data_IF_997367715353
#
_entry.id   IF_997367715353
#
_cell.length_a   1.000
_cell.length_b   1.000
_cell.length_c   1.000
_cell.angle_alpha   90.00
_cell.angle_beta   90.00
_cell.angle_gamma   90.00
#
_symmetry.space_group_name_H-M   'P 1'
#
loop_
_entity.id
_entity.type
_entity.pdbx_description
1 polymer ?
#
# COMPACT_ATOMS: atom_id res chain seq x y z
N UNK A 1 6.25 -34.90 -1.16
CA UNK A 1 4.93 -33.77 -1.30
C UNK A 1 6.50 -32.40 -1.07
N UNK A 2 6.76 -32.67 0.07
CA UNK A 2 7.40 -31.31 0.48
C UNK A 2 9.51 -31.19 -0.19
N UNK A 3 9.98 -32.65 -0.27
CA UNK A 3 11.31 -32.70 -0.95
C UNK A 3 11.31 -32.58 -2.46
N UNK A 4 9.92 -32.50 -3.44
CA UNK A 4 9.54 -32.00 -4.76
C UNK A 4 9.15 -30.75 -4.76
N UNK A 5 8.38 -29.99 -4.18
CA UNK A 5 8.31 -28.61 -3.71
C UNK A 5 10.05 -28.07 -3.59
N UNK A 6 10.47 -28.53 -2.94
CA UNK A 6 12.07 -28.37 -2.99
C UNK A 6 12.94 -28.04 -3.84
N UNK A 7 12.70 -29.14 -4.81
CA UNK A 7 13.26 -29.29 -6.50
C UNK A 7 12.53 -28.78 -7.39
N UNK A 8 11.42 -27.73 -7.09
CA UNK A 8 11.10 -27.13 -8.06
C UNK A 8 10.97 -25.95 -7.86
N UNK A 9 11.80 -25.21 -6.51
CA UNK A 9 12.15 -23.95 -5.94
C UNK A 9 13.11 -23.11 -6.91
N UNK A 10 12.66 -22.14 -7.79
CA UNK A 10 13.79 -21.02 -7.92
C UNK A 10 14.70 -20.33 -6.90
N UNK A 11 13.72 -20.13 -5.60
CA UNK A 11 14.30 -19.61 -4.47
C UNK A 11 14.08 -20.49 -3.37
N UNK A 12 15.49 -20.74 -2.11
CA UNK A 12 14.78 -21.15 -1.06
C UNK A 12 15.63 -19.99 0.29
N UNK A 13 14.36 -19.98 1.00
CA UNK A 13 15.03 -19.12 2.54
C UNK A 13 15.39 -20.54 3.31
N UNK A 14 16.16 -20.77 4.36
CA UNK A 14 16.49 -21.36 5.05
C UNK A 14 16.73 -21.17 6.54
N UNK A 15 16.37 -21.65 7.50
CA UNK A 15 16.64 -20.46 8.72
C UNK A 15 17.31 -21.62 9.41
N UNK A 16 18.15 -21.36 9.87
CA UNK A 16 19.54 -21.49 10.78
C UNK A 16 19.29 -21.46 12.08
N UNK A 17 19.87 -21.69 13.07
CA UNK A 17 20.02 -21.31 14.18
C UNK A 17 20.62 -19.97 14.92
N UNK A 18 21.69 -19.12 14.31
CA UNK A 18 21.86 -17.84 13.98
C UNK A 18 21.70 -17.38 12.56
N UNK A 19 21.35 -17.74 11.41
CA UNK A 19 21.42 -17.23 10.23
C UNK A 19 19.98 -17.85 9.16
N UNK A 20 19.56 -17.11 8.52
CA UNK A 20 19.61 -17.57 7.46
C UNK A 20 20.48 -17.41 6.23
N UNK A 21 19.97 -18.75 5.27
CA UNK A 21 20.50 -18.80 3.66
C UNK A 21 19.31 -18.55 2.81
N UNK A 22 19.74 -17.77 1.84
CA UNK A 22 18.77 -17.56 1.00
C UNK A 22 19.92 -18.03 -0.37
N UNK A 23 19.32 -18.79 -1.03
CA UNK A 23 19.47 -19.62 -2.35
C UNK A 23 18.53 -19.38 -3.60
N UNK A 24 19.50 -18.91 -4.42
CA UNK A 24 18.36 -18.52 -5.60
C UNK A 24 18.88 -19.36 -6.99
N UNK A 25 18.13 -19.84 -8.18
CA UNK A 25 18.82 -20.83 -9.20
C UNK A 25 18.04 -19.49 -10.30
N UNK A 26 19.11 -19.10 -11.12
CA UNK A 26 19.24 -18.35 -12.23
C UNK A 26 19.96 -18.84 -13.45
N UNK A 27 19.53 -18.89 -14.16
CA UNK A 27 20.09 -19.76 -15.69
C UNK A 27 21.03 -20.77 -15.47
N UNK A 28 20.65 -21.59 -14.28
CA UNK A 28 21.72 -23.06 -14.06
C UNK A 28 22.65 -22.75 -12.90
N UNK A 29 22.66 -20.88 -12.96
CA UNK A 29 23.69 -20.82 -11.47
C UNK A 29 22.96 -20.38 -10.29
N UNK A 30 23.87 -21.17 -9.52
CA UNK A 30 23.16 -21.45 -7.61
C UNK A 30 23.53 -20.09 -7.23
N UNK A 31 23.36 -18.71 -6.68
CA UNK A 31 23.30 -18.12 -6.11
C UNK A 31 23.14 -18.28 -4.84
N UNK A 32 24.41 -17.98 -3.78
CA UNK A 32 23.50 -18.39 -2.23
C UNK A 32 24.40 -17.05 -1.48
N UNK A 33 23.02 -16.64 -0.42
CA UNK A 33 23.30 -15.61 0.39
C UNK A 33 23.18 -15.99 2.06
N UNK A 34 24.06 -15.92 2.41
CA UNK A 34 23.92 -16.41 3.61
C UNK A 34 23.83 -14.90 4.71
N UNK A 35 22.44 -15.10 5.51
CA UNK A 35 22.06 -13.73 6.19
C UNK A 35 22.13 -14.21 7.67
N UNK A 36 23.70 -13.28 7.91
CA UNK A 36 24.07 -13.49 9.48
C UNK A 36 22.86 -12.92 10.54
N UNK A 37 22.34 -13.07 11.78
CA UNK A 37 21.13 -12.76 12.13
C UNK A 37 21.84 -11.52 12.98
N UNK A 38 22.84 -12.06 13.72
CA UNK A 38 23.65 -10.68 14.47
C UNK A 38 24.00 -9.73 13.77
N UNK A 39 24.36 -9.53 12.45
CA UNK A 39 24.81 -8.51 12.00
C UNK A 39 23.59 -7.54 11.35
N UNK A 40 22.38 -8.97 11.28
CA UNK A 40 21.39 -8.30 11.08
C UNK A 40 20.51 -7.72 11.75
N UNK A 41 20.66 -7.91 12.94
CA UNK A 41 20.42 -7.77 14.37
C UNK A 41 20.69 -6.09 14.69
N UNK A 42 22.28 -5.90 14.05
CA UNK A 42 23.38 -4.74 14.04
C UNK A 42 22.64 -3.93 13.42
N UNK A 43 22.54 -4.43 11.98
CA UNK A 43 22.36 -3.10 11.07
C UNK A 43 20.74 -3.03 11.27
N UNK A 44 19.84 -4.11 11.98
CA UNK A 44 18.42 -3.56 12.19
C UNK A 44 18.59 -2.87 13.38
N UNK A 45 19.56 -2.44 14.31
CA UNK A 45 19.54 -2.24 15.81
C UNK A 45 20.73 -0.62 15.03
N UNK A 46 20.78 -0.26 13.72
CA UNK A 46 20.78 0.98 13.25
C UNK A 46 19.46 1.91 13.54
N UNK A 47 20.32 2.86 13.98
CA UNK A 47 18.56 3.77 14.40
C UNK A 47 17.80 4.12 13.27
N UNK A 48 18.27 4.05 12.02
CA UNK A 48 17.84 4.36 10.58
C UNK A 48 18.36 3.59 9.61
N UNK A 49 17.25 3.10 8.96
CA UNK A 49 17.50 2.02 7.54
C UNK A 49 16.51 2.49 7.07
N UNK A 50 16.67 1.81 5.37
CA UNK A 50 16.16 1.98 4.09
C UNK A 50 15.93 0.99 3.67
N UNK A 51 14.80 -0.06 3.05
CA UNK A 51 14.57 -0.90 2.22
C UNK A 51 15.04 -0.26 0.61
N UNK A 52 15.58 -1.59 -0.12
CA UNK A 52 15.04 -1.14 -1.60
C UNK A 52 13.59 -1.46 -2.07
N UNK A 53 13.55 -0.69 -3.02
CA UNK A 53 11.94 -1.01 -3.72
C UNK A 53 11.49 -2.26 -4.25
N UNK A 54 11.11 -3.05 -3.54
CA UNK A 54 10.44 -3.92 -4.27
C UNK A 54 9.67 -4.10 -5.07
N UNK A 55 9.73 -4.24 -6.86
CA UNK A 55 8.53 -3.89 -7.48
C UNK A 55 8.40 -5.20 -8.31
N UNK A 56 7.16 -6.17 -7.76
CA UNK A 56 7.27 -7.16 -8.34
C UNK A 56 5.70 -7.10 -9.51
N UNK A 57 5.94 -7.05 -10.62
CA UNK A 57 4.84 -6.61 -12.28
C UNK A 57 3.24 -7.10 -11.54
N UNK A 58 2.95 -8.60 -10.52
CA UNK A 58 1.85 -9.29 -10.23
C UNK A 58 1.29 -9.24 -8.68
N UNK A 59 2.47 -8.65 -8.09
CA UNK A 59 2.38 -8.81 -6.35
C UNK A 59 2.11 -7.42 -5.57
N UNK A 60 3.15 -7.00 -5.69
CA UNK A 60 2.82 -5.42 -5.13
C UNK A 60 4.12 -4.28 -4.92
N UNK A 61 4.37 -2.97 -5.22
CA UNK A 61 5.25 -2.39 -4.41
C UNK A 61 5.36 -2.66 -2.71
N UNK A 62 6.54 -2.67 -2.64
CA UNK A 62 6.79 -2.32 -1.23
C UNK A 62 8.45 -1.78 -0.76
N UNK A 63 8.21 -0.98 0.34
CA UNK A 63 9.35 -0.27 0.80
C UNK A 63 9.21 0.01 2.37
N UNK A 64 10.19 -0.36 2.78
CA UNK A 64 10.14 0.26 4.57
C UNK A 64 11.31 1.19 5.02
N UNK A 65 11.20 1.91 5.43
CA UNK A 65 12.24 2.92 5.83
C UNK A 65 12.23 3.16 7.74
N UNK A 66 12.99 3.22 8.32
CA UNK A 66 13.38 3.79 9.09
C UNK A 66 14.13 4.95 9.69
N UNK A 67 13.18 6.08 10.44
CA UNK A 67 13.90 6.96 10.75
C UNK A 67 13.78 7.81 11.79
N UNK A 68 14.71 8.31 12.66
CA UNK A 68 14.52 8.79 13.94
C UNK A 68 13.50 7.85 14.64
N UNK A 69 13.47 6.67 15.07
CA UNK A 69 12.87 5.53 15.47
C UNK A 69 11.09 5.67 15.41
N UNK A 70 11.16 6.00 13.64
CA UNK A 70 9.68 6.02 13.17
C UNK A 70 9.78 5.22 11.76
N UNK A 71 8.85 4.19 11.66
CA UNK A 71 8.80 3.79 10.63
C UNK A 71 7.97 3.99 9.59
N UNK A 72 8.05 4.17 8.27
CA UNK A 72 7.39 4.48 7.01
C UNK A 72 7.54 3.10 6.30
N UNK A 73 5.72 2.89 5.97
CA UNK A 73 5.79 1.86 4.95
C UNK A 73 5.03 2.63 3.66
N UNK A 74 5.72 1.71 2.50
CA UNK A 74 4.95 2.65 1.26
C UNK A 74 4.31 0.84 0.88
N UNK A 75 3.65 0.65 0.86
CA UNK A 75 2.84 -0.86 0.15
C UNK A 75 1.98 -0.45 -1.18
N UNK A 76 1.63 -1.21 -1.82
CA UNK A 76 0.33 -1.37 -3.09
C UNK A 76 -0.34 -2.68 -2.82
N UNK A 77 -1.74 -2.46 -3.64
CA UNK A 77 -2.96 -2.90 -3.46
C UNK A 77 -3.23 -3.21 -4.76
N UNK A 78 -3.53 -4.21 -5.52
CA UNK A 78 -4.15 -4.46 -7.06
C UNK A 78 -5.73 -3.93 -6.75
N UNK A 79 -6.33 -3.49 -8.04
CA UNK A 79 -7.57 -3.04 -8.03
C UNK A 79 -8.26 -4.29 -7.53
N UNK A 80 -9.44 -4.00 -6.99
CA UNK A 80 -9.87 -5.16 -6.53
C UNK A 80 -11.72 -4.92 -5.88
N UNK A 81 -12.41 -5.77 -5.68
CA UNK A 81 -13.98 -5.65 -5.27
C UNK A 81 -13.98 -5.56 -3.92
N UNK A 82 -14.69 -4.79 -3.35
CA UNK A 82 -14.76 -4.14 -2.24
C UNK A 82 -15.93 -4.33 -1.47
N UNK A 83 -16.78 -4.90 -0.16
CA UNK A 83 -17.71 -4.37 -0.04
C UNK A 83 -18.01 -3.54 1.04
N UNK A 84 -18.22 -2.10 0.72
CA UNK A 84 -18.14 -0.88 1.32
C UNK A 84 -19.42 -0.46 2.46
N UNK A 85 -19.17 0.14 3.89
CA UNK A 85 -20.30 0.33 4.46
C UNK A 85 -20.47 1.31 5.01
N UNK A 86 -21.70 1.84 4.41
CA UNK A 86 -22.74 3.01 4.66
C UNK A 86 -23.27 3.40 6.07
N UNK A 87 -23.96 4.28 6.62
CA UNK A 87 -24.71 4.41 7.45
C UNK A 87 -25.77 3.41 7.39
N UNK A 88 -26.96 3.86 6.63
CA UNK A 88 -27.53 3.04 5.49
C UNK A 88 -27.74 1.83 4.83
N UNK A 89 -26.60 1.52 4.42
CA UNK A 89 -26.45 0.45 2.62
C UNK A 89 -24.88 -0.04 2.72
N UNK A 90 -25.04 -0.95 2.07
CA UNK A 90 -23.46 -1.36 1.76
C UNK A 90 -23.51 -1.38 0.35
N UNK A 91 -22.48 -1.18 -0.50
CA UNK A 91 -21.86 -1.62 -2.00
C UNK A 91 -21.11 -2.20 -2.13
N UNK A 92 -21.18 -2.83 -3.10
CA UNK A 92 -20.34 -3.92 -3.49
C UNK A 92 -19.76 -3.58 -4.94
N UNK A 93 -18.58 -2.72 -5.01
CA UNK A 93 -18.12 -1.99 -6.21
C UNK A 93 -16.44 -2.45 -6.16
N UNK A 94 -15.81 -2.40 -7.42
CA UNK A 94 -14.11 -2.26 -7.96
C UNK A 94 -14.04 -1.41 -7.51
N UNK A 95 -12.85 -1.29 -6.85
CA UNK A 95 -11.93 -0.17 -6.50
C UNK A 95 -10.43 -0.40 -7.38
N UNK A 96 -9.81 0.96 -8.16
CA UNK A 96 -8.45 1.03 -8.36
C UNK A 96 -7.55 0.30 -7.64
N UNK A 97 -6.60 0.46 -8.50
CA UNK A 97 -4.87 -0.33 -7.03
C UNK A 97 -4.94 0.97 -6.04
N UNK A 98 -4.89 0.69 -5.15
CA UNK A 98 -4.00 2.05 -4.12
C UNK A 98 -2.39 1.45 -4.07
N UNK A 99 -2.10 2.93 -3.51
CA UNK A 99 -0.33 2.77 -3.00
C UNK A 99 -1.22 3.16 -1.55
N UNK A 100 -0.77 2.63 -0.44
CA UNK A 100 -0.84 3.06 0.23
C UNK A 100 0.34 3.26 1.51
N UNK A 101 0.99 4.50 2.13
CA UNK A 101 1.58 5.23 3.39
C UNK A 101 1.16 5.25 4.44
N UNK A 102 2.14 4.45 5.14
CA UNK A 102 2.25 4.33 6.50
C UNK A 102 3.14 5.24 7.26
N UNK A 103 2.48 6.15 8.31
CA UNK A 103 3.72 6.50 9.25
C UNK A 103 3.09 6.53 10.31
N UNK A 104 3.37 5.83 11.44
CA UNK A 104 2.85 6.16 12.52
C UNK A 104 1.25 5.61 12.93
N UNK A 105 1.03 6.72 13.25
CA UNK A 105 -0.63 6.41 13.08
C UNK A 105 -1.60 7.58 11.72
N UNK A 106 -0.69 7.71 10.71
CA UNK A 106 -1.10 8.27 10.08
C UNK A 106 -0.78 7.31 8.69
N UNK A 107 -1.83 7.04 7.59
CA UNK A 107 -2.45 6.53 7.08
C UNK A 107 -2.64 7.66 5.34
N UNK A 108 -1.69 7.47 4.40
CA UNK A 108 -2.00 8.01 3.53
C UNK A 108 -2.55 6.90 2.31
N UNK A 109 -3.76 7.65 1.29
CA UNK A 109 -3.99 6.38 0.32
C UNK A 109 -4.32 7.53 -1.38
N UNK A 110 -3.35 6.69 -2.55
CA UNK A 110 -3.91 6.86 -3.82
C UNK A 110 -3.48 6.09 -4.33
N UNK A 111 -4.47 6.46 -5.50
CA UNK A 111 -4.93 5.57 -6.50
C UNK A 111 -3.84 5.59 -7.54
N UNK A 112 -3.72 4.45 -8.22
CA UNK A 112 -2.79 4.25 -9.76
C UNK A 112 -3.37 3.94 -10.69
N UNK A 113 -2.42 4.21 -11.96
CA UNK A 113 -3.19 3.38 -13.40
C UNK A 113 -2.61 2.64 -13.71
N UNK A 114 -3.17 1.46 -13.96
CA UNK A 114 -1.82 0.25 -15.06
C UNK A 114 -0.70 0.34 -14.08
N UNK A 115 0.79 0.02 -14.81
CA UNK A 115 1.28 -0.82 -14.31
C UNK A 115 1.65 0.35 -13.06
N UNK A 116 2.66 -0.05 -12.11
CA UNK A 116 3.28 0.98 -11.21
C UNK A 116 4.52 1.33 -11.13
N UNK A 117 4.93 2.70 -11.42
CA UNK A 117 6.56 2.83 -11.68
C UNK A 117 7.08 4.01 -10.50
N UNK A 118 8.15 4.18 -9.87
CA UNK A 118 8.55 5.47 -9.13
C UNK A 118 7.62 6.50 -9.44
N UNK A 119 7.83 6.95 -10.97
CA UNK A 119 7.53 8.30 -11.62
C UNK A 119 6.16 8.32 -11.95
N UNK A 120 4.83 7.07 -11.69
CA UNK A 120 3.68 6.93 -11.85
C UNK A 120 3.13 7.88 -11.00
N UNK A 121 2.18 8.97 -11.75
CA UNK A 121 1.80 10.28 -11.30
C UNK A 121 0.28 9.27 -10.68
N UNK A 122 -0.13 9.46 -9.57
CA UNK A 122 -1.14 9.24 -8.30
C UNK A 122 -2.19 10.15 -8.58
N UNK A 123 -3.30 9.33 -7.84
CA UNK A 123 -4.88 9.91 -7.82
C UNK A 123 -5.38 9.93 -6.87
N UNK A 124 -6.37 10.86 -6.67
CA UNK A 124 -6.98 10.81 -5.61
C UNK A 124 -8.21 9.21 -5.72
N UNK A 125 -7.98 8.92 -3.87
CA UNK A 125 -8.38 7.51 -3.95
C UNK A 125 -10.20 7.77 -4.22
N UNK A 126 -10.71 7.03 -4.85
CA UNK A 126 -11.82 6.70 -5.08
C UNK A 126 -12.95 6.56 -3.62
N UNK A 127 -12.66 6.88 -2.68
CA UNK A 127 -13.73 7.17 -1.42
C UNK A 127 -13.66 8.09 -0.59
N UNK A 128 -14.93 8.23 0.56
CA UNK A 128 -14.99 9.33 1.19
C UNK A 128 -13.68 9.01 2.62
N UNK A 129 -13.98 9.84 3.60
CA UNK A 129 -12.49 9.85 4.15
C UNK A 129 -11.71 10.04 3.98
N UNK A 130 -10.80 11.25 2.81
CA UNK A 130 -9.71 10.83 2.64
C UNK A 130 -9.38 12.47 1.89
N UNK A 131 -8.76 13.05 2.76
CA UNK A 131 -8.10 14.27 2.25
C UNK A 131 -7.87 14.12 1.44
N UNK A 132 -7.76 15.94 0.34
CA UNK A 132 -6.96 16.18 -0.81
C UNK A 132 -5.81 15.54 -1.47
N UNK A 133 -4.77 15.72 0.32
CA UNK A 133 -3.22 15.17 -0.06
C UNK A 133 -3.32 13.84 0.02
N UNK A 134 -4.52 12.73 0.04
CA UNK A 134 -4.52 11.56 0.11
C UNK A 134 -4.53 11.14 1.73
N UNK A 135 -4.40 12.15 2.72
CA UNK A 135 -4.74 11.71 4.49
C UNK A 135 -5.92 11.06 4.50
N UNK A 136 -5.66 9.91 5.75
CA UNK A 136 -7.30 9.10 5.96
C UNK A 136 -7.57 9.84 7.16
N UNK A 137 -8.56 10.51 6.77
CA UNK A 137 -9.56 11.06 8.24
C UNK A 137 -10.18 9.77 8.84
N UNK A 138 -10.13 9.32 10.15
CA UNK A 138 -10.70 8.61 10.92
C UNK A 138 -11.62 9.06 11.58
N UNK A 139 -11.85 10.51 11.55
CA UNK A 139 -13.41 11.13 12.44
C UNK A 139 -13.17 10.79 13.91
N UNK A 140 -14.23 10.33 14.35
CA UNK A 140 -14.43 9.92 15.83
C UNK A 140 -13.81 8.63 16.25
N UNK A 141 -13.10 7.91 14.77
CA UNK A 141 -12.32 6.13 15.27
C UNK A 141 -11.07 6.30 15.80
N UNK A 142 -11.11 6.07 16.51
CA UNK A 142 -9.57 5.61 17.39
C UNK A 142 -8.44 5.47 16.23
N UNK A 143 -7.71 6.18 15.51
CA UNK A 143 -6.37 6.01 14.55
C UNK A 143 -5.74 4.47 15.19
N UNK A 144 -5.48 3.69 14.68
CA UNK A 144 -4.82 2.57 15.58
C UNK A 144 -3.61 2.93 15.67
N UNK A 145 -2.69 2.03 16.72
CA UNK A 145 -1.85 2.40 17.71
C UNK A 145 -0.48 2.37 16.47
N UNK A 146 0.59 3.20 17.22
CA UNK A 146 1.62 3.08 16.19
C UNK A 146 2.15 1.97 15.65
N UNK A 147 2.23 0.58 16.11
CA UNK A 147 2.66 -0.18 15.99
C UNK A 147 1.76 -1.27 14.81
N UNK A 148 0.93 -0.83 14.77
CA UNK A 148 -0.14 -1.54 13.47
C UNK A 148 0.45 -1.48 12.34
N UNK A 149 0.38 -2.89 11.70
CA UNK A 149 0.87 -3.01 10.44
C UNK A 149 0.17 -2.00 9.51
N UNK A 150 1.14 -2.07 8.37
CA UNK A 150 0.19 -1.26 7.35
C UNK A 150 -0.83 -1.65 6.65
N UNK A 151 -0.57 -2.90 6.71
CA UNK A 151 -1.98 -4.36 6.10
C UNK A 151 -2.94 -4.17 6.57
N UNK A 152 -2.88 -3.98 8.15
CA UNK A 152 -3.99 -3.82 8.98
C UNK A 152 -4.06 -2.70 9.69
N UNK A 153 -3.74 -1.56 8.94
CA UNK A 153 -4.31 -0.20 8.50
C UNK A 153 -5.31 -0.23 8.09
N UNK A 154 -4.76 -0.56 6.44
CA UNK A 154 -5.73 -0.86 5.24
C UNK A 154 -7.12 -1.64 5.34
N UNK A 155 -7.38 -2.77 5.84
CA UNK A 155 -7.81 -3.81 6.17
C UNK A 155 -8.98 -2.98 7.37
N UNK A 156 -8.41 -2.22 8.16
CA UNK A 156 -9.42 -1.41 8.87
C UNK A 156 -10.28 -0.27 8.51
N UNK A 157 -9.11 0.53 7.54
CA UNK A 157 -10.05 1.95 6.78
C UNK A 157 -10.89 1.07 6.20
N UNK A 158 -10.57 0.29 4.89
CA UNK A 158 -11.63 -0.11 3.79
C UNK A 158 -13.00 -1.15 4.50
N UNK A 159 -12.54 -1.54 5.36
CA UNK A 159 -13.95 -2.62 6.13
C UNK A 159 -14.20 -1.43 7.35
N UNK A 160 -13.82 -0.25 7.29
CA UNK A 160 -14.54 0.91 8.12
C UNK A 160 -16.24 1.13 7.44
N UNK A 161 -17.05 1.78 8.66
CA UNK A 161 -18.10 2.78 8.18
C UNK A 161 -17.83 3.99 7.38
N UNK A 162 -17.97 4.31 6.09
CA UNK A 162 -17.71 5.39 5.22
C UNK A 162 -19.00 6.00 5.79
N UNK A 163 -19.20 7.74 5.54
CA UNK A 163 -20.45 8.75 5.39
C UNK A 163 -20.08 9.24 3.98
N UNK A 164 -20.97 10.51 4.16
CA UNK A 164 -20.33 11.77 2.54
C UNK A 164 -19.09 12.74 3.02
N UNK A 165 -18.64 12.79 4.26
CA UNK A 165 -17.48 13.16 4.64
C UNK A 165 -16.32 13.34 3.35
N UNK A 166 -15.44 14.38 2.86
CA UNK A 166 -14.86 14.65 1.98
C UNK A 166 -15.03 13.37 1.18
N UNK A 167 -16.28 13.95 0.16
CA UNK A 167 -16.29 12.89 -0.81
C UNK A 167 -16.60 13.65 -2.46
N UNK A 168 -16.33 14.90 -2.13
CA UNK A 168 -15.91 15.44 -3.72
C UNK A 168 -14.46 15.84 -4.30
N UNK A 169 -14.04 16.17 -5.07
CA UNK A 169 -13.03 15.81 -6.01
C UNK A 169 -12.78 14.50 -6.08
N UNK A 170 -13.36 13.61 -5.83
CA UNK A 170 -12.29 12.41 -6.41
C UNK A 170 -12.71 11.56 -7.62
N UNK A 171 -14.15 11.94 -8.67
CA UNK A 171 -14.43 11.25 -9.64
C UNK A 171 -14.46 12.55 -10.41
N UNK A 172 -13.87 12.63 -11.80
CA UNK A 172 -14.08 13.25 -12.88
C UNK A 172 -15.31 13.57 -13.53
N UNK A 173 -16.27 12.31 -13.26
CA UNK A 173 -17.92 12.25 -13.76
C UNK A 173 -18.18 12.91 -12.73
N UNK A 174 -18.53 12.55 -11.27
CA UNK A 174 -19.03 12.83 -10.64
C UNK A 174 -18.13 14.01 -9.64
N UNK A 175 -17.48 15.44 -9.72
CA UNK A 175 -16.99 15.95 -9.25
C UNK A 175 -17.60 16.26 -7.63
N UNK A 176 -18.94 16.40 -7.52
CA UNK A 176 -19.33 16.81 -5.72
C UNK A 176 -19.45 15.38 -5.16
N UNK A 177 -19.38 14.47 -5.50
CA UNK A 177 -19.72 13.31 -4.71
C UNK A 177 -19.31 11.71 -5.19
N UNK A 178 -18.17 11.72 -4.44
CA UNK A 178 -17.86 10.03 -4.70
C UNK A 178 -18.98 9.12 -4.61
N UNK A 179 -19.34 9.12 -3.64
CA UNK A 179 -20.58 8.28 -2.96
C UNK A 179 -21.75 8.11 -4.28
N UNK A 180 -22.14 9.02 -5.25
CA UNK A 180 -23.05 8.71 -6.16
C UNK A 180 -22.07 8.22 -7.49
N UNK A 181 -21.34 8.32 -7.30
CA UNK A 181 -20.26 7.28 -8.60
C UNK A 181 -20.46 5.87 -8.14
N UNK A 182 -20.02 5.95 -7.02
CA UNK A 182 -19.82 4.52 -6.20
C UNK A 182 -21.72 3.94 -6.18
N UNK A 183 -22.59 4.62 -6.05
CA UNK A 183 -23.32 3.79 -5.91
C UNK A 183 -24.21 3.64 -7.81
N UNK A 184 -23.85 4.19 -8.70
CA UNK A 184 -23.81 4.10 -10.04
C UNK A 184 -22.53 2.79 -10.40
N UNK A 185 -21.94 2.73 -9.95
CA UNK A 185 -20.72 1.61 -10.54
C UNK A 185 -21.64 0.26 -9.55
N UNK A 186 -22.14 0.36 -8.33
CA UNK A 186 -22.90 -1.03 -7.43
C UNK A 186 -23.98 -1.44 -8.40
N UNK A 187 -24.31 -0.50 -9.23
CA UNK A 187 -25.48 -1.15 -9.95
C UNK A 187 -25.46 -1.30 -11.42
N UNK A 188 -24.14 -1.08 -12.03
CA UNK A 188 -24.05 -1.67 -13.30
C UNK A 188 -23.23 -2.87 -13.35
N UNK A 189 -22.72 -3.23 -14.32
CA UNK A 189 -22.16 -4.47 -14.74
C UNK A 189 -20.12 -4.15 -14.79
N UNK A 190 -19.92 -3.21 -14.55
CA UNK A 190 -18.52 -2.62 -13.88
C UNK A 190 -17.86 -4.00 -13.24
N UNK A 191 -17.26 -4.65 -13.77
CA UNK A 191 -15.76 -5.37 -12.93
C UNK A 191 -14.66 -4.49 -12.88
N UNK A 192 -14.44 -3.58 -13.33
CA UNK A 192 -13.32 -2.79 -12.56
C UNK A 192 -13.53 -0.94 -12.46
N UNK A 193 -12.57 -0.68 -11.83
CA UNK A 193 -13.11 0.75 -11.66
C UNK A 193 -12.67 1.56 -12.97
N UNK A 194 -13.33 2.20 -13.59
CA UNK A 194 -12.85 3.40 -15.13
C UNK A 194 -11.50 4.23 -14.30
N UNK A 195 -10.34 3.56 -15.05
CA UNK A 195 -9.00 4.83 -14.68
C UNK A 195 -9.49 5.92 -15.32
N UNK A 196 -10.14 6.28 -16.45
CA UNK A 196 -10.50 7.60 -16.84
C UNK A 196 -11.58 8.70 -15.81
N UNK A 197 -11.80 8.04 -14.95
CA UNK A 197 -12.79 8.82 -13.68
C UNK A 197 -11.62 8.70 -12.96
N UNK A 198 -10.50 8.64 -12.71
CA UNK A 198 -9.80 9.44 -11.13
C UNK A 198 -8.86 10.43 -11.83
N UNK A 199 -9.14 11.17 -10.70
CA UNK A 199 -8.49 13.14 -10.50
C UNK A 199 -7.06 12.91 -10.22
N UNK A 200 -5.99 13.28 -11.19
CA UNK A 200 -4.87 13.79 -10.42
C UNK A 200 -4.68 14.09 -9.07
N UNK A 201 -4.25 13.77 -8.15
CA UNK A 201 -3.72 14.45 -6.60
C UNK A 201 -2.42 15.22 -7.02
N UNK A 202 -1.33 15.22 -8.20
CA UNK A 202 -0.22 15.92 -8.06
C UNK A 202 0.74 15.48 -7.06
N UNK A 203 0.67 14.19 -6.39
CA UNK A 203 2.04 13.18 -6.40
C UNK A 203 2.33 12.03 -7.32
N UNK A 204 3.58 11.79 -6.98
CA UNK A 204 4.14 10.52 -7.14
C UNK A 204 4.93 9.97 -6.29
N UNK A 205 5.45 8.34 -6.77
CA UNK A 205 6.28 7.71 -5.26
C UNK A 205 7.30 8.26 -5.30
N UNK A 206 8.07 8.89 -6.19
CA UNK A 206 9.09 9.75 -6.01
C UNK A 206 9.36 11.12 -5.10
N UNK A 207 8.11 11.97 -5.47
CA UNK A 207 7.83 12.91 -4.24
C UNK A 207 7.32 12.44 -2.85
N UNK A 208 6.49 11.56 -2.84
CA UNK A 208 6.14 10.85 -1.58
C UNK A 208 7.45 10.51 -0.44
N UNK A 209 8.89 10.11 -1.28
CA UNK A 209 9.97 9.79 -0.42
C UNK A 209 10.37 10.65 -0.30
N UNK A 210 10.31 11.85 -0.93
CA UNK A 210 11.10 13.66 -0.96
C UNK A 210 10.76 14.01 0.32
N UNK A 211 9.40 14.19 0.44
CA UNK A 211 9.03 14.87 1.36
C UNK A 211 9.31 14.32 2.70
N UNK A 212 9.20 12.82 2.56
CA UNK A 212 9.92 12.06 4.06
C UNK A 212 11.13 12.29 4.18
N UNK A 213 12.00 12.47 3.43
CA UNK A 213 13.60 12.29 3.83
C UNK A 213 13.97 14.37 4.33
N UNK A 214 12.96 15.30 4.04
CA UNK A 214 13.28 16.47 3.59
C UNK A 214 12.60 16.73 5.33
N UNK A 215 11.28 16.56 5.66
CA UNK A 215 10.54 16.21 6.84
C UNK A 215 11.95 15.23 8.16
N UNK A 216 12.66 14.88 7.97
CA UNK A 216 13.50 14.13 8.53
C UNK A 216 15.28 15.03 8.88
N UNK A 217 15.06 16.03 7.90
CA UNK A 217 16.16 16.77 8.65
C UNK A 217 15.69 18.23 9.63
N UNK A 218 15.06 18.59 9.82
CA UNK A 218 13.90 19.42 10.53
C UNK A 218 13.70 18.80 11.84
#
# INVERSE_FOLDING_TARGET
>A
MIPQLIKQAQALLIFLQDSAVFTTSEDGHTYIKQIDFTNLIEILGQKDFQSDWHLHPNVSLHKVCQYNGQILTVSSVLPNQYLLRFDNFSLNVPLPGAVIVHRQSRLWIFAYKGQLSLNSQLYQFPLPNINSDGQVCWGSVSSSNKDTATATMWANFISSKFNYDLSGGKSLSRPNSIVGKLIDISQSLATVYSEQDLVPNGWSLTRILQLINERSSS
#
